data_IF_681632797933
#
_entry.id   IF_681632797933
#
_cell.length_a   1.000
_cell.length_b   1.000
_cell.length_c   1.000
_cell.angle_alpha   90.00
_cell.angle_beta   90.00
_cell.angle_gamma   90.00
#
_symmetry.space_group_name_H-M   'P 1'
#
loop_
_entity.id
_entity.type
_entity.pdbx_description
1 polymer ?
#
# COMPACT_ATOMS: atom_id res chain seq x y z
N UNK A 1 -26.59 -22.04 -4.46
CA UNK A 1 -25.70 -21.70 -5.91
C UNK A 1 -25.04 -23.14 -6.28
N UNK A 2 -25.82 -23.38 -7.33
CA UNK A 2 -25.31 -24.66 -8.11
C UNK A 2 -23.69 -24.08 -8.65
N UNK A 3 -22.71 -25.95 -8.86
CA UNK A 3 -21.58 -25.84 -9.88
C UNK A 3 -21.76 -24.74 -11.03
N UNK A 4 -21.01 -24.38 -12.04
CA UNK A 4 -21.03 -24.04 -13.57
C UNK A 4 -20.40 -25.13 -14.05
N UNK A 5 -21.43 -24.90 -15.50
CA UNK A 5 -21.02 -26.37 -16.08
C UNK A 5 -19.50 -25.91 -16.67
N UNK A 6 -18.55 -26.78 -16.73
CA UNK A 6 -17.41 -26.86 -17.69
C UNK A 6 -17.35 -26.34 -19.05
N UNK A 7 -16.02 -25.37 -18.70
CA UNK A 7 -15.98 -24.79 -19.98
C UNK A 7 -16.44 -25.65 -21.45
N UNK A 8 -15.63 -26.83 -21.29
CA UNK A 8 -15.57 -27.17 -22.38
C UNK A 8 -16.85 -28.44 -22.76
N UNK A 9 -17.54 -28.20 -21.80
CA UNK A 9 -19.44 -28.65 -22.10
C UNK A 9 -19.60 -27.55 -22.83
N UNK A 10 -19.55 -26.26 -22.59
CA UNK A 10 -20.38 -25.06 -23.18
C UNK A 10 -19.57 -25.19 -24.80
N UNK A 11 -18.16 -25.19 -24.96
CA UNK A 11 -17.78 -25.04 -26.35
C UNK A 11 -17.86 -25.92 -27.14
N UNK A 12 -18.54 -27.17 -26.95
CA UNK A 12 -19.32 -27.85 -27.79
C UNK A 12 -20.46 -27.84 -28.39
N UNK A 13 -20.98 -27.06 -27.91
CA UNK A 13 -22.98 -26.11 -28.05
C UNK A 13 -22.53 -25.81 -29.16
N UNK A 14 -21.58 -24.95 -29.61
CA UNK A 14 -21.66 -23.82 -30.73
C UNK A 14 -21.05 -25.44 -32.48
N UNK A 15 -20.80 -25.49 -31.96
CA UNK A 15 -19.91 -27.11 -32.86
C UNK A 15 -21.05 -27.74 -33.33
N UNK A 16 -21.53 -28.51 -32.58
CA UNK A 16 -23.32 -29.25 -32.46
C UNK A 16 -23.99 -28.56 -33.27
N UNK A 17 -24.21 -27.12 -32.92
CA UNK A 17 -25.34 -26.37 -33.60
C UNK A 17 -25.25 -26.20 -35.10
N UNK A 18 -23.79 -25.35 -35.54
CA UNK A 18 -23.12 -24.58 -36.65
C UNK A 18 -23.09 -25.93 -37.81
N UNK A 19 -22.06 -26.75 -36.63
CA UNK A 19 -21.23 -27.61 -37.93
C UNK A 19 -21.86 -28.82 -38.05
N UNK A 20 -22.78 -29.70 -36.76
CA UNK A 20 -23.77 -30.44 -37.16
C UNK A 20 -24.91 -30.12 -37.39
N UNK A 21 -25.09 -28.83 -37.81
CA UNK A 21 -26.42 -28.37 -37.85
C UNK A 21 -28.03 -29.44 -37.00
N UNK A 22 -27.22 -29.85 -35.95
CA UNK A 22 -28.86 -30.08 -34.95
C UNK A 22 -29.43 -29.29 -34.32
N UNK A 23 -30.92 -29.98 -33.76
CA UNK A 23 -31.87 -28.57 -33.35
C UNK A 23 -31.20 -28.94 -31.89
N UNK A 24 -31.71 -27.61 -31.20
CA UNK A 24 -31.45 -27.25 -30.23
C UNK A 24 -32.36 -28.45 -29.01
N UNK A 25 -33.18 -29.29 -28.86
CA UNK A 25 -33.87 -30.32 -27.83
C UNK A 25 -33.35 -31.96 -28.23
N UNK A 26 -32.36 -31.85 -29.29
CA UNK A 26 -31.27 -33.00 -29.68
C UNK A 26 -30.03 -32.85 -28.81
N UNK A 27 -29.57 -31.58 -29.18
CA UNK A 27 -28.37 -30.86 -28.42
C UNK A 27 -28.78 -31.56 -26.71
N UNK A 28 -29.78 -30.62 -26.42
CA UNK A 28 -30.07 -31.09 -24.93
C UNK A 28 -30.32 -32.64 -24.54
N UNK A 29 -30.75 -33.79 -25.22
CA UNK A 29 -30.81 -34.81 -24.82
C UNK A 29 -29.41 -35.32 -24.89
N UNK A 30 -28.31 -34.83 -25.40
CA UNK A 30 -26.78 -35.30 -25.84
C UNK A 30 -26.64 -34.97 -24.45
N UNK A 31 -26.21 -34.06 -24.90
CA UNK A 31 -25.27 -33.37 -23.55
C UNK A 31 -25.97 -33.27 -21.96
N UNK A 32 -27.29 -33.65 -21.86
CA UNK A 32 -27.70 -33.74 -20.57
C UNK A 32 -28.25 -32.37 -20.02
N UNK A 33 -28.03 -31.37 -20.90
CA UNK A 33 -28.13 -30.05 -20.30
C UNK A 33 -29.55 -29.33 -20.33
N UNK A 34 -29.79 -28.49 -19.75
CA UNK A 34 -30.89 -27.23 -19.71
C UNK A 34 -31.53 -26.51 -21.05
N UNK A 35 -32.40 -26.36 -21.98
CA UNK A 35 -32.26 -25.48 -22.83
C UNK A 35 -31.51 -23.95 -22.72
N UNK A 36 -32.61 -23.68 -21.28
CA UNK A 36 -31.95 -22.33 -21.39
C UNK A 36 -30.39 -22.22 -21.32
N UNK A 37 -29.82 -23.16 -20.85
CA UNK A 37 -27.97 -23.18 -21.26
C UNK A 37 -27.65 -23.36 -22.43
N UNK A 38 -28.36 -23.89 -23.23
CA UNK A 38 -27.96 -24.06 -24.67
C UNK A 38 -28.31 -22.57 -25.03
N UNK A 39 -29.30 -21.99 -25.03
CA UNK A 39 -29.62 -21.09 -25.74
C UNK A 39 -28.69 -19.71 -25.38
N UNK A 40 -28.85 -19.28 -24.11
CA UNK A 40 -27.39 -18.54 -23.59
C UNK A 40 -26.36 -18.45 -23.71
N UNK A 41 -25.65 -20.40 -24.18
CA UNK A 41 -23.97 -20.10 -25.07
C UNK A 41 -24.01 -19.90 -26.28
N UNK A 42 -25.00 -19.88 -27.09
CA UNK A 42 -25.53 -19.70 -28.40
C UNK A 42 -25.16 -18.35 -28.58
N UNK A 43 -25.93 -17.42 -27.54
CA UNK A 43 -26.13 -16.14 -27.65
C UNK A 43 -25.02 -15.38 -27.42
N UNK A 44 -24.08 -15.98 -25.94
CA UNK A 44 -22.84 -15.55 -25.96
C UNK A 44 -21.46 -15.94 -27.06
N UNK A 45 -21.94 -16.85 -27.66
CA UNK A 45 -21.36 -17.48 -29.17
C UNK A 45 -21.50 -16.23 -29.95
N UNK A 46 -22.41 -16.28 -30.18
CA UNK A 46 -22.68 -15.07 -31.40
C UNK A 46 -22.17 -13.55 -31.10
N UNK A 47 -22.53 -13.14 -29.88
CA UNK A 47 -22.10 -11.58 -29.52
C UNK A 47 -20.13 -11.68 -29.19
N UNK A 48 -19.96 -12.56 -28.75
CA UNK A 48 -18.41 -12.47 -28.61
C UNK A 48 -17.57 -13.40 -28.84
N UNK A 49 -18.16 -14.16 -29.66
CA UNK A 49 -17.34 -15.53 -30.24
C UNK A 49 -17.08 -16.51 -29.59
N UNK A 50 -17.15 -16.73 -28.26
CA UNK A 50 -16.87 -17.47 -27.44
C UNK A 50 -18.39 -18.00 -26.11
N UNK A 51 -18.35 -19.18 -25.67
CA UNK A 51 -19.48 -19.67 -25.54
C UNK A 51 -19.84 -19.62 -23.65
N UNK A 52 -18.92 -18.06 -23.13
CA UNK A 52 -19.09 -17.50 -22.23
C UNK A 52 -19.04 -16.14 -22.31
N UNK A 53 -19.60 -15.12 -21.08
CA UNK A 53 -19.00 -13.77 -21.30
C UNK A 53 -18.00 -13.49 -20.70
N UNK A 54 -16.73 -13.22 -21.35
CA UNK A 54 -15.88 -12.99 -21.22
C UNK A 54 -15.43 -12.12 -20.47
N UNK A 55 -16.11 -10.78 -20.51
CA UNK A 55 -16.23 -9.45 -19.87
C UNK A 55 -16.84 -10.17 -18.36
N UNK A 56 -17.73 -10.97 -17.74
CA UNK A 56 -18.38 -11.60 -16.38
C UNK A 56 -16.93 -11.55 -15.56
N UNK A 57 -16.94 -10.63 -14.59
CA UNK A 57 -16.09 -10.52 -13.57
C UNK A 57 -16.04 -10.77 -12.17
N UNK A 58 -15.83 -12.14 -11.60
CA UNK A 58 -16.30 -12.01 -9.82
C UNK A 58 -15.65 -10.90 -9.27
N UNK A 59 -16.94 -9.67 -9.14
CA UNK A 59 -16.68 -8.67 -8.78
C UNK A 59 -16.98 -9.41 -7.37
N UNK A 60 -16.11 -9.29 -6.20
CA UNK A 60 -16.35 -9.15 -4.82
C UNK A 60 -16.62 -8.31 -3.80
N UNK A 61 -16.96 -8.25 -2.58
CA UNK A 61 -17.57 -7.17 -2.15
C UNK A 61 -17.20 -6.18 -1.97
N UNK A 62 -17.55 -4.63 -2.56
CA UNK A 62 -16.84 -3.58 -2.65
C UNK A 62 -16.34 -2.81 -1.39
N UNK A 63 -15.20 -2.59 -1.46
CA UNK A 63 -14.44 -2.14 -0.26
C UNK A 63 -14.42 -0.65 0.72
N UNK A 64 -14.80 -1.15 1.60
CA UNK A 64 -15.24 -0.12 2.93
C UNK A 64 -14.09 1.09 2.51
N UNK A 65 -12.66 0.88 2.44
CA UNK A 65 -12.43 2.38 2.45
C UNK A 65 -11.60 2.27 0.34
N UNK A 66 -12.47 3.58 0.67
CA UNK A 66 -12.95 4.04 -0.80
C UNK A 66 -11.57 4.56 -1.73
N UNK A 67 -11.69 5.56 -3.28
CA UNK A 67 -10.13 5.78 -3.17
C UNK A 67 -10.34 7.04 -2.90
N UNK A 68 -11.18 8.01 -2.45
CA UNK A 68 -10.20 9.28 -0.98
C UNK A 68 -9.77 8.92 -0.25
N UNK A 69 -10.66 8.30 0.84
CA UNK A 69 -9.66 7.26 1.75
C UNK A 69 -8.71 7.23 1.70
N UNK A 70 -8.11 6.02 0.68
CA UNK A 70 -6.65 5.84 0.35
C UNK A 70 -5.81 7.26 0.09
N UNK A 71 -6.14 7.89 -0.67
CA UNK A 71 -5.47 9.35 -0.91
C UNK A 71 -5.36 10.58 0.65
N UNK A 72 -6.59 10.15 0.81
CA UNK A 72 -6.31 10.98 2.59
C UNK A 72 -5.31 10.23 3.08
N UNK A 73 -5.19 8.78 3.25
CA UNK A 73 -3.92 8.39 4.10
C UNK A 73 -2.83 8.31 3.85
N UNK A 74 -2.79 8.23 2.05
CA UNK A 74 -0.96 8.61 1.63
C UNK A 74 -0.84 9.96 2.42
N UNK A 75 -2.13 11.10 1.96
CA UNK A 75 -1.32 12.73 2.31
C UNK A 75 -0.80 12.79 3.75
N UNK A 76 -1.52 12.01 4.41
CA UNK A 76 -1.38 12.01 5.89
C UNK A 76 -0.23 11.15 6.12
N UNK A 77 0.37 10.30 5.79
CA UNK A 77 1.89 9.69 6.54
C UNK A 77 2.54 9.98 5.41
N UNK A 78 2.71 10.50 4.36
CA UNK A 78 3.66 11.73 3.80
C UNK A 78 4.07 12.92 4.50
N UNK A 79 3.04 13.41 5.40
CA UNK A 79 3.42 14.46 6.31
C UNK A 79 4.03 13.94 7.89
N UNK A 80 3.24 13.03 8.08
CA UNK A 80 3.34 12.83 9.61
C UNK A 80 3.23 10.92 9.73
N UNK A 81 4.94 10.67 9.28
CA UNK A 81 5.43 9.06 9.01
C UNK A 81 5.05 8.44 10.44
N UNK A 82 5.28 8.57 11.06
CA UNK A 82 5.22 8.08 12.77
C UNK A 82 4.09 8.31 13.37
N UNK A 83 2.43 8.39 12.68
CA UNK A 83 1.05 8.26 13.36
C UNK A 83 1.07 6.47 13.88
N UNK A 84 0.95 6.07 14.55
CA UNK A 84 -0.23 4.95 15.54
C UNK A 84 -1.45 4.37 14.07
N UNK A 85 -1.85 2.98 13.79
CA UNK A 85 -2.76 2.42 13.54
C UNK A 85 -3.99 3.58 14.11
N UNK A 86 -3.85 3.67 15.49
CA UNK A 86 -5.18 4.54 16.16
C UNK A 86 -5.42 5.65 15.53
N UNK A 87 -4.04 6.58 15.59
CA UNK A 87 -4.31 8.13 15.28
C UNK A 87 -4.81 7.99 13.75
N UNK A 88 -4.44 7.06 12.30
CA UNK A 88 -5.34 7.04 11.32
C UNK A 88 -6.65 6.37 11.57
N UNK A 89 -7.08 5.81 12.44
CA UNK A 89 -8.07 5.47 12.36
C UNK A 89 -9.17 6.44 13.11
N UNK A 90 -8.54 7.50 14.01
CA UNK A 90 -8.87 8.45 14.52
C UNK A 90 -9.10 9.54 13.54
N UNK A 91 -7.79 9.84 12.48
CA UNK A 91 -8.36 10.90 11.37
C UNK A 91 -9.58 10.37 10.15
N UNK A 92 -9.57 9.01 9.67
CA UNK A 92 -10.46 8.64 9.03
C UNK A 92 -11.84 8.84 9.96
N UNK A 93 -12.19 8.78 11.20
CA UNK A 93 -13.19 8.68 11.69
C UNK A 93 -13.88 10.14 11.81
N UNK A 94 -12.68 11.22 11.88
CA UNK A 94 -12.50 12.65 11.38
C UNK A 94 -13.25 13.07 10.05
N UNK A 95 -13.34 12.51 9.32
CA UNK A 95 -13.66 11.75 7.60
C UNK A 95 -14.91 11.45 7.47
N UNK A 96 -15.63 11.09 8.60
CA UNK A 96 -16.75 10.46 8.84
C UNK A 96 -16.86 8.52 8.12
N UNK A 97 -15.69 8.18 8.58
CA UNK A 97 -15.18 6.43 7.73
C UNK A 97 -14.82 6.03 9.17
N UNK A 98 -15.69 5.42 9.50
CA UNK A 98 -15.41 3.86 10.86
C UNK A 98 -14.86 2.83 10.02
N UNK A 99 -13.60 2.42 10.50
CA UNK A 99 -13.24 1.27 9.94
C UNK A 99 -12.22 0.73 10.74
N UNK A 100 -12.17 -0.86 11.22
CA UNK A 100 -11.03 -1.38 12.38
C UNK A 100 -9.31 -1.37 11.77
N UNK A 101 -8.82 -1.54 12.61
CA UNK A 101 -7.29 -1.57 12.42
C UNK A 101 -6.64 -2.22 11.31
N UNK A 102 -7.10 -3.69 11.58
CA UNK A 102 -6.89 -4.20 10.77
C UNK A 102 -7.45 -4.05 9.21
N UNK A 103 -8.31 -3.34 9.05
CA UNK A 103 -8.70 -2.66 7.27
C UNK A 103 -7.63 -1.52 6.83
N UNK A 104 -6.77 -1.15 7.79
CA UNK A 104 -6.06 0.21 8.16
C UNK A 104 -4.83 -0.64 7.61
N UNK A 105 -4.24 -1.49 8.61
CA UNK A 105 -3.01 -1.95 8.00
C UNK A 105 -2.73 -2.95 6.90
N UNK A 106 -4.32 -3.82 6.61
CA UNK A 106 -4.00 -4.27 5.29
C UNK A 106 -3.92 -2.94 3.73
N UNK A 107 -4.58 -1.72 3.95
CA UNK A 107 -4.82 -0.80 3.25
C UNK A 107 -3.35 -0.21 3.23
N UNK A 108 -2.56 -0.02 4.56
CA UNK A 108 -1.21 0.23 4.18
C UNK A 108 0.03 -0.68 3.13
N UNK A 109 -0.70 -2.13 3.66
CA UNK A 109 0.30 -3.06 2.30
C UNK A 109 0.04 -2.79 1.20
N UNK A 110 -1.26 -2.57 0.98
CA UNK A 110 -1.35 -2.40 -0.40
C UNK A 110 -1.58 -1.36 -1.45
N UNK A 111 -1.19 0.01 -0.45
CA UNK A 111 -0.23 1.48 -0.64
C UNK A 111 1.20 1.17 -1.02
N UNK A 112 1.95 0.01 -0.92
CA UNK A 112 3.09 -0.20 -0.12
C UNK A 112 3.85 0.47 0.59
N UNK A 113 3.26 0.76 1.73
CA UNK A 113 3.93 1.24 3.44
C UNK A 113 3.99 0.38 4.12
N UNK A 114 4.59 0.28 4.55
CA UNK A 114 6.43 -0.68 5.95
C UNK A 114 6.41 0.15 6.95
N UNK A 115 5.83 -0.46 8.03
CA UNK A 115 6.72 0.07 9.37
C UNK A 115 8.37 -0.26 9.70
N UNK A 116 8.60 0.91 9.52
CA UNK A 116 10.13 0.94 10.03
C UNK A 116 10.99 1.76 10.86
N UNK A 117 12.08 1.19 11.56
CA UNK A 117 12.95 2.20 12.23
C UNK A 117 12.98 3.60 11.86
N UNK A 118 12.86 4.76 12.57
CA UNK A 118 12.89 6.08 11.63
C UNK A 118 14.53 6.67 11.96
N UNK A 119 14.75 7.04 11.19
CA UNK A 119 16.10 8.11 10.87
C UNK A 119 15.77 8.94 11.12
N UNK A 120 16.11 9.39 12.79
CA UNK A 120 16.64 10.85 12.78
C UNK A 120 17.39 11.39 12.42
N UNK A 121 16.92 12.83 11.35
CA UNK A 121 17.78 14.06 10.85
C UNK A 121 17.62 15.11 11.65
N UNK A 122 18.64 16.19 12.05
CA UNK A 122 18.65 17.09 12.76
C UNK A 122 17.67 18.09 12.21
N UNK A 123 16.90 18.91 12.29
CA UNK A 123 16.53 20.25 11.85
C UNK A 123 17.72 20.86 11.22
N UNK A 124 18.70 21.22 12.39
CA UNK A 124 19.27 21.96 12.37
C UNK A 124 20.33 21.72 10.66
N UNK A 125 20.60 20.55 10.35
CA UNK A 125 21.30 20.21 9.72
C UNK A 125 21.35 20.75 8.25
N UNK A 126 22.34 21.71 7.69
CA UNK A 126 22.43 22.52 6.50
C UNK A 126 23.56 21.80 6.05
N UNK A 127 23.72 21.03 4.90
CA UNK A 127 24.85 20.43 3.64
C UNK A 127 25.50 21.64 3.07
N UNK A 128 25.55 22.25 2.77
CA UNK A 128 26.04 23.23 2.59
C UNK A 128 27.18 23.69 3.68
N UNK A 129 27.03 24.12 4.83
CA UNK A 129 28.17 24.20 5.81
C UNK A 129 28.68 23.49 5.95
N UNK A 130 27.92 21.91 5.89
CA UNK A 130 29.14 20.89 6.36
C UNK A 130 30.13 20.53 4.96
N UNK A 131 29.48 20.57 3.54
CA UNK A 131 30.33 20.81 2.78
C UNK A 131 31.86 21.75 3.08
N UNK A 132 31.24 22.62 3.31
CA UNK A 132 32.45 23.82 3.60
C UNK A 132 33.37 23.98 4.74
N UNK A 133 32.42 23.07 5.73
CA UNK A 133 33.15 22.64 7.01
C UNK A 133 33.98 21.54 6.47
N UNK A 134 33.31 20.65 5.55
CA UNK A 134 34.66 19.24 5.59
C UNK A 134 35.89 20.01 4.19
N UNK A 135 35.72 21.24 3.70
CA UNK A 135 36.42 21.37 2.42
C UNK A 135 37.36 22.19 3.55
N UNK A 136 37.20 22.98 4.43
CA UNK A 136 38.46 23.39 4.98
C UNK A 136 38.89 22.43 6.08
N UNK A 137 38.53 21.05 6.80
CA UNK A 137 39.09 20.30 7.23
C UNK A 137 40.20 19.65 6.14
N UNK A 138 39.38 19.32 5.25
CA UNK A 138 40.99 18.73 4.44
C UNK A 138 41.80 19.35 4.03
N UNK A 139 41.91 20.62 3.90
CA UNK A 139 43.13 21.43 3.66
C UNK A 139 44.04 21.49 5.30
N UNK A 140 42.96 21.29 6.74
CA UNK A 140 44.00 22.07 7.52
C UNK A 140 44.14 20.51 8.03
N UNK A 141 44.14 19.02 7.90
CA UNK A 141 43.72 17.79 8.55
C UNK A 141 44.49 16.79 7.38
N UNK A 142 46.02 16.99 6.81
CA UNK A 142 46.27 15.78 6.51
C UNK A 142 46.20 14.29 6.75
N UNK A 143 46.69 14.26 7.96
CA UNK A 143 46.64 13.26 8.85
C UNK A 143 45.69 12.55 9.60
N UNK A 144 44.96 11.38 9.74
CA UNK A 144 43.96 11.62 10.82
C UNK A 144 44.02 11.70 12.19
N UNK A 145 45.46 11.44 12.68
CA UNK A 145 46.22 11.53 13.73
C UNK A 145 46.09 12.67 14.36
N UNK A 146 45.88 14.02 13.45
CA UNK A 146 45.84 15.20 14.07
C UNK A 146 44.72 15.26 14.83
N UNK A 147 43.11 14.58 14.41
CA UNK A 147 42.70 14.76 15.12
C UNK A 147 42.46 14.54 16.39
N UNK A 148 41.80 15.26 17.30
CA UNK A 148 41.03 14.71 18.80
C UNK A 148 39.44 15.18 18.87
N UNK A 149 38.50 13.66 19.41
CA UNK A 149 37.39 14.32 19.70
C UNK A 149 36.69 14.15 20.60
N UNK A 150 36.56 15.47 20.95
CA UNK A 150 35.59 15.00 22.66
C UNK A 150 34.08 15.73 22.50
N UNK A 151 33.31 14.71 22.77
CA UNK A 151 31.58 14.72 22.91
C UNK A 151 31.33 14.70 24.55
N UNK A 152 30.21 16.24 24.59
CA UNK A 152 29.56 15.86 25.76
C UNK A 152 28.11 14.87 25.48
N UNK A 153 27.93 13.73 25.91
CA UNK A 153 26.73 13.21 26.07
C UNK A 153 26.03 13.25 27.26
N UNK A 154 24.82 13.61 27.17
CA UNK A 154 23.70 14.34 27.67
C UNK A 154 22.99 12.92 27.80
N UNK A 155 22.85 12.50 29.19
CA UNK A 155 21.89 11.27 29.75
C UNK A 155 20.49 11.76 30.25
N UNK A 156 19.28 12.11 28.94
CA UNK A 156 17.99 12.42 29.13
C UNK A 156 17.39 11.47 29.17
N UNK A 157 16.12 10.76 30.51
CA UNK A 157 15.64 9.89 30.47
C UNK A 157 14.58 9.80 30.03
N UNK A 158 14.07 11.13 29.52
CA UNK A 158 12.92 11.22 28.73
C UNK A 158 12.80 11.10 27.09
N UNK A 159 13.12 9.92 26.57
CA UNK A 159 12.97 9.16 25.05
C UNK A 159 11.36 9.35 24.81
N UNK A 160 10.89 10.12 24.76
CA UNK A 160 9.26 10.64 24.06
C UNK A 160 9.74 10.18 22.41
N UNK A 161 10.17 10.03 22.05
CA UNK A 161 10.59 9.72 20.40
C UNK A 161 10.29 8.68 20.08
N UNK A 162 9.54 8.37 19.25
CA UNK A 162 8.93 7.46 18.52
C UNK A 162 9.97 6.49 17.88
N UNK A 163 10.15 5.28 17.60
CA UNK A 163 10.89 4.69 17.27
C UNK A 163 10.98 4.14 15.66
N UNK A 164 9.31 3.67 15.64
CA UNK A 164 8.68 3.63 14.48
C UNK A 164 7.80 4.30 13.67
N UNK A 165 7.94 4.20 12.25
CA UNK A 165 6.87 5.10 11.34
C UNK A 165 6.63 3.93 10.42
N UNK A 166 5.96 4.61 9.28
CA UNK A 166 5.64 4.07 7.95
C UNK A 166 6.10 4.59 6.43
N UNK A 167 6.80 4.25 5.81
CA UNK A 167 7.49 4.65 5.09
C UNK A 167 7.37 3.60 3.90
N UNK A 168 7.14 4.45 2.32
CA UNK A 168 6.93 2.98 0.90
C UNK A 168 8.24 1.83 1.49
N UNK A 169 7.86 1.41 0.73
CA UNK A 169 8.61 0.15 0.50
C UNK A 169 10.23 0.52 -0.55
N UNK A 170 11.40 0.09 -0.53
CA UNK A 170 12.50 0.94 -0.59
C UNK A 170 12.93 1.77 0.00
N UNK A 171 11.80 3.22 0.45
CA UNK A 171 12.70 4.05 1.31
C UNK A 171 12.81 4.06 2.49
N UNK A 172 13.83 4.85 3.03
CA UNK A 172 13.89 4.90 4.22
C UNK A 172 13.00 6.08 4.96
N UNK A 173 12.51 5.46 6.19
CA UNK A 173 11.73 6.69 7.04
C UNK A 173 12.26 7.54 7.78
N UNK A 174 12.60 8.48 7.38
CA UNK A 174 13.47 9.62 8.22
C UNK A 174 12.28 10.85 8.00
N UNK A 175 12.75 11.11 9.16
CA UNK A 175 11.79 12.28 10.02
C UNK A 175 13.24 12.99 10.92
N UNK A 176 13.20 14.54 10.37
CA UNK A 176 13.63 15.95 10.99
C UNK A 176 12.90 16.30 12.05
N UNK A 177 14.19 15.89 13.30
CA UNK A 177 13.70 17.05 14.25
C UNK A 177 14.62 17.69 14.73
N UNK A 178 14.25 18.48 16.06
CA UNK A 178 15.36 19.77 16.93
C UNK A 178 16.33 18.34 17.60
N UNK A 179 17.22 19.04 17.96
CA UNK A 179 18.74 18.25 18.51
C UNK A 179 18.21 18.82 19.75
N UNK A 180 17.14 18.35 20.90
CA UNK A 180 16.86 18.89 21.99
C UNK A 180 18.25 18.34 22.93
N UNK A 181 19.67 18.92 23.04
CA UNK A 181 20.71 19.81 24.11
C UNK A 181 19.29 20.57 24.90
N UNK A 182 18.65 20.60 25.93
CA UNK A 182 18.41 21.74 26.77
C UNK A 182 19.58 21.77 27.60
N UNK A 183 20.01 22.84 27.19
CA UNK A 183 21.35 23.99 28.04
C UNK A 183 20.16 24.59 28.83
N UNK A 184 19.80 23.72 30.35
CA UNK A 184 19.46 24.65 31.30
C UNK A 184 20.34 25.97 31.68
N UNK A 185 20.19 27.54 31.35
CA UNK A 185 20.81 28.24 31.77
C UNK A 185 20.33 28.13 33.41
N UNK A 186 21.46 28.08 34.39
CA UNK A 186 21.39 28.18 35.38
C UNK A 186 21.63 30.22 35.68
N UNK A 187 20.61 30.86 34.76
CA UNK A 187 20.60 32.02 35.72
C UNK A 187 20.77 32.44 36.78
N UNK A 188 21.86 32.19 37.49
CA UNK A 188 22.02 33.13 38.78
C UNK A 188 22.85 34.78 38.92
N UNK A 189 21.69 35.41 39.55
CA UNK A 189 21.74 36.84 40.24
C UNK A 189 20.95 36.42 41.33
#
# INVERSE_FOLDING_TARGET
>A
MGRPFSKDLKARIPILYHEYGLKVPRICKLLGIKKSLVYTTLEYYHIYGVPYNPQARRVGRPRILTFPNMRYIFNVLSRHRTMYLSEIQEELRNCGTTVCLATIFHTLRRLYFSNKSVSAQALERNELDRSAFMNRMADLVQHPNQLMFTDEASRDRRTQQRKFGYALKGRRCTVRRHFSAFFSFFESL
#
